data_IF_456438687063
#
_entry.id   IF_456438687063
#
_cell.length_a   1.000
_cell.length_b   1.000
_cell.length_c   1.000
_cell.angle_alpha   90.00
_cell.angle_beta   90.00
_cell.angle_gamma   90.00
#
_symmetry.space_group_name_H-M   'P 1'
#
loop_
_entity.id
_entity.type
_entity.pdbx_description
1 polymer ?
#
# COMPACT_ATOMS: atom_id res chain seq x y z
N UNK A 1 4.23 17.37 -1.53
CA UNK A 1 4.66 16.90 -3.27
C UNK A 1 5.91 17.72 -3.67
N UNK A 2 7.23 16.82 -3.38
CA UNK A 2 8.30 17.56 -3.26
C UNK A 2 9.26 17.92 -5.26
N UNK A 3 9.62 18.95 -5.34
CA UNK A 3 10.01 19.24 -6.76
C UNK A 3 11.39 19.85 -6.65
N UNK A 4 12.22 19.96 -8.09
CA UNK A 4 13.07 20.93 -7.71
C UNK A 4 13.27 22.49 -8.37
N UNK A 5 13.52 23.18 -7.75
CA UNK A 5 13.69 24.71 -8.51
C UNK A 5 14.64 25.60 -8.47
N UNK A 6 15.42 25.62 -9.57
CA UNK A 6 16.09 26.31 -9.69
C UNK A 6 17.33 25.98 -8.69
N UNK A 7 17.69 24.42 -8.57
CA UNK A 7 18.29 23.92 -7.88
C UNK A 7 18.08 23.53 -6.38
N UNK A 8 17.24 24.05 -5.61
CA UNK A 8 16.81 23.36 -4.45
C UNK A 8 15.47 23.03 -4.43
N UNK A 9 15.10 21.89 -3.64
CA UNK A 9 14.06 21.27 -3.22
C UNK A 9 12.72 22.24 -3.08
N UNK A 10 11.68 22.05 -3.44
CA UNK A 10 10.73 22.32 -2.90
C UNK A 10 9.31 21.59 -2.78
N UNK A 11 8.75 22.24 -1.47
CA UNK A 11 7.51 20.75 -1.27
C UNK A 11 6.35 21.76 -1.49
N UNK A 12 5.23 21.38 -2.24
CA UNK A 12 4.05 21.63 -2.14
C UNK A 12 3.22 21.56 -1.47
N UNK A 13 2.28 21.65 -0.90
CA UNK A 13 1.00 21.99 -0.24
C UNK A 13 0.20 21.20 -0.67
N UNK A 14 -0.23 19.86 -0.40
CA UNK A 14 -1.01 19.36 -1.28
C UNK A 14 -1.98 18.78 -0.28
N UNK A 15 -2.55 19.49 0.59
CA UNK A 15 -3.45 19.68 1.26
C UNK A 15 -5.40 19.84 0.98
N UNK A 16 -5.30 20.68 -0.17
CA UNK A 16 -6.48 21.05 -1.10
C UNK A 16 -5.94 20.54 -2.39
N UNK A 17 -6.66 19.48 -2.96
CA UNK A 17 -6.24 19.15 -4.68
C UNK A 17 -7.94 18.40 -4.43
N UNK A 18 -8.28 18.14 -5.86
CA UNK A 18 -9.38 18.02 -6.51
C UNK A 18 -9.19 16.46 -6.71
N UNK A 19 -9.29 15.38 -5.95
CA UNK A 19 -9.03 14.24 -6.64
C UNK A 19 -9.62 13.25 -8.03
N UNK A 20 -10.83 14.47 -8.08
CA UNK A 20 -11.78 13.47 -9.63
C UNK A 20 -11.61 13.19 -10.65
N UNK A 21 -9.89 13.50 -10.92
CA UNK A 21 -9.35 12.60 -11.92
C UNK A 21 -9.15 11.33 -12.14
N UNK A 22 -8.92 11.20 -10.43
CA UNK A 22 -8.88 9.34 -9.90
C UNK A 22 -10.11 8.39 -9.80
N UNK A 23 -11.29 9.28 -9.98
CA UNK A 23 -12.68 8.91 -9.69
C UNK A 23 -12.72 7.73 -8.61
N UNK A 24 -13.72 6.60 -9.44
CA UNK A 24 -13.87 5.62 -8.77
C UNK A 24 -12.19 4.59 -8.45
N UNK A 25 -11.08 4.84 -9.13
CA UNK A 25 -9.99 4.64 -8.84
C UNK A 25 -9.21 4.93 -7.89
N UNK A 26 -9.33 6.39 -7.22
CA UNK A 26 -8.66 6.61 -5.94
C UNK A 26 -9.08 8.01 -5.39
N UNK A 27 -10.37 8.33 -5.51
CA UNK A 27 -10.69 9.68 -4.91
C UNK A 27 -11.29 9.17 -3.55
N UNK A 28 -11.39 8.14 -2.64
CA UNK A 28 -12.05 8.46 -2.23
C UNK A 28 -10.43 8.37 -0.56
N UNK A 29 -11.93 9.76 0.03
CA UNK A 29 -10.99 9.88 1.83
C UNK A 29 -11.64 9.04 2.80
N UNK A 30 -10.62 8.46 3.95
CA UNK A 30 -10.84 7.73 4.83
C UNK A 30 -9.55 7.85 5.97
N UNK A 31 -9.44 7.05 7.44
CA UNK A 31 -8.98 7.10 8.18
C UNK A 31 -8.66 5.90 8.18
N UNK A 32 -6.97 5.44 9.00
CA UNK A 32 -6.73 4.73 9.03
C UNK A 32 -7.41 3.12 9.91
N UNK A 33 -8.58 4.19 10.80
CA UNK A 33 -9.56 3.15 11.11
C UNK A 33 -10.19 2.46 10.63
N UNK A 34 -11.35 3.41 9.63
CA UNK A 34 -12.19 3.10 9.00
C UNK A 34 -11.80 2.18 7.68
N UNK A 35 -10.58 2.12 7.31
CA UNK A 35 -9.71 1.09 6.27
C UNK A 35 -9.42 0.50 6.97
N UNK A 36 -9.02 -0.29 7.95
CA UNK A 36 -8.74 -1.59 8.72
C UNK A 36 -9.76 -2.05 9.14
N UNK A 37 -11.32 -1.23 9.42
CA UNK A 37 -12.53 -1.80 9.39
C UNK A 37 -13.18 -2.65 8.22
N UNK A 38 -12.78 -1.46 6.98
CA UNK A 38 -13.53 -1.71 5.83
C UNK A 38 -12.80 -3.48 5.35
N UNK A 39 -11.55 -3.40 5.55
CA UNK A 39 -10.73 -4.47 4.79
C UNK A 39 -11.02 -5.96 5.89
N UNK A 40 -11.19 -5.80 7.21
CA UNK A 40 -11.76 -6.90 7.90
C UNK A 40 -13.08 -7.56 7.72
N UNK A 41 -13.88 -6.29 7.42
CA UNK A 41 -14.94 -6.96 7.04
C UNK A 41 -15.15 -7.36 5.64
N UNK A 42 -14.61 -6.29 4.92
CA UNK A 42 -14.48 -7.35 3.44
C UNK A 42 -13.76 -8.97 3.33
N UNK A 43 -12.20 -8.82 3.96
CA UNK A 43 -11.65 -10.00 3.78
C UNK A 43 -12.19 -11.27 4.70
N UNK A 44 -13.21 -11.20 5.63
CA UNK A 44 -13.49 -11.38 7.10
C UNK A 44 -14.96 -12.01 6.33
N UNK A 45 -15.01 -11.96 4.73
CA UNK A 45 -16.61 -12.10 4.67
C UNK A 45 -18.11 -11.26 5.06
N UNK A 46 -18.11 -10.23 5.85
CA UNK A 46 -19.06 -10.11 6.18
C UNK A 46 -19.58 -8.99 5.42
N UNK A 47 -18.88 -8.50 3.94
CA UNK A 47 -19.44 -7.69 2.90
C UNK A 47 -19.70 -8.09 1.47
N UNK A 48 -19.28 -9.90 1.19
CA UNK A 48 -19.23 -10.57 0.21
C UNK A 48 -20.00 -12.20 0.76
N UNK A 49 -20.85 -12.66 0.50
CA UNK A 49 -21.18 -14.03 -0.31
C UNK A 49 -19.42 -14.50 -0.75
N UNK A 50 -19.56 -16.48 0.47
CA UNK A 50 -18.48 -17.02 -0.15
C UNK A 50 -17.37 -16.72 -1.44
N UNK A 51 -18.78 -17.31 -2.75
CA UNK A 51 -18.38 -17.50 -3.97
C UNK A 51 -17.81 -15.99 -4.82
N UNK A 52 -18.61 -14.63 -4.18
CA UNK A 52 -17.91 -13.19 -4.57
C UNK A 52 -16.38 -13.10 -3.75
N UNK A 53 -16.70 -13.33 -2.85
CA UNK A 53 -15.24 -13.18 -1.86
C UNK A 53 -14.11 -14.05 -2.42
N UNK A 54 -14.33 -15.66 -2.96
CA UNK A 54 -13.59 -16.28 -3.79
C UNK A 54 -13.01 -15.87 -4.57
N UNK A 55 -13.75 -14.93 -6.20
CA UNK A 55 -13.82 -14.42 -7.08
C UNK A 55 -12.64 -13.00 -6.85
N UNK A 56 -13.13 -12.31 -5.51
CA UNK A 56 -12.11 -11.12 -5.01
C UNK A 56 -10.81 -11.42 -5.26
N UNK A 57 -10.70 -13.21 -4.70
CA UNK A 57 -9.28 -13.16 -4.05
C UNK A 57 -8.22 -13.94 -5.71
N UNK A 58 -9.20 -14.42 -6.35
CA UNK A 58 -8.69 -15.32 -7.67
C UNK A 58 -7.55 -14.20 -8.53
N UNK A 59 -7.03 -14.19 -7.80
CA UNK A 59 -5.08 -13.81 -8.44
C UNK A 59 -4.87 -14.66 -9.32
N UNK A 60 -4.40 -13.51 -10.35
CA UNK A 60 -3.34 -13.64 -11.27
C UNK A 60 -1.65 -13.33 -11.22
N UNK A 61 -0.59 -13.97 -11.60
CA UNK A 61 0.82 -13.50 -11.70
C UNK A 61 0.86 -11.66 -11.94
N UNK A 62 1.37 -11.16 -11.70
CA UNK A 62 1.15 -9.50 -11.19
C UNK A 62 3.23 -9.77 -11.24
N UNK A 63 3.23 -8.15 -11.83
CA UNK A 63 4.76 -7.60 -11.73
C UNK A 63 5.61 -7.79 -10.21
N UNK A 64 6.87 -8.34 -10.16
CA UNK A 64 7.31 -8.02 -9.09
C UNK A 64 7.38 -8.82 -8.37
N UNK A 65 6.83 -10.45 -8.18
CA UNK A 65 6.61 -11.23 -7.42
C UNK A 65 4.71 -11.51 -6.56
N UNK A 66 4.45 -10.68 -7.00
CA UNK A 66 2.86 -10.65 -6.40
C UNK A 66 1.71 -10.85 -7.08
N UNK A 67 0.78 -11.52 -6.47
CA UNK A 67 -0.23 -11.78 -7.68
C UNK A 67 -1.66 -11.11 -7.26
N UNK A 68 -2.63 -10.19 -8.20
CA UNK A 68 -3.44 -9.55 -8.09
C UNK A 68 -5.35 -9.90 -8.76
N UNK A 69 -5.54 -9.84 -7.94
CA UNK A 69 -7.58 -10.43 -7.93
C UNK A 69 -7.75 -9.13 -8.29
N UNK A 70 -9.54 -8.98 -8.17
CA UNK A 70 -10.47 -8.13 -8.06
C UNK A 70 -10.08 -6.74 -7.52
N UNK A 71 -8.93 -6.05 -7.61
CA UNK A 71 -8.79 -4.76 -7.05
C UNK A 71 -8.29 -4.93 -5.59
N UNK A 72 -7.33 -6.41 -5.65
CA UNK A 72 -7.21 -6.59 -4.52
C UNK A 72 -5.67 -7.10 -4.84
N UNK A 73 -4.46 -6.98 -3.93
CA UNK A 73 -3.38 -7.49 -4.05
C UNK A 73 -3.09 -8.73 -2.88
N UNK A 74 -2.52 -9.27 -3.50
CA UNK A 74 -1.92 -10.51 -3.07
C UNK A 74 -0.80 -11.25 -2.38
N UNK A 75 0.12 -10.95 -1.44
CA UNK A 75 1.25 -11.04 -1.21
C UNK A 75 1.89 -12.42 -0.49
N UNK A 76 2.69 -12.93 -1.16
CA UNK A 76 3.11 -14.12 -0.12
C UNK A 76 4.42 -13.93 0.71
N UNK A 77 3.90 -14.61 1.89
CA UNK A 77 4.99 -14.69 3.16
C UNK A 77 5.24 -15.94 3.39
N UNK A 78 6.55 -15.49 4.57
CA UNK A 78 6.74 -17.00 5.42
C UNK A 78 5.87 -16.94 5.95
N UNK A 79 5.50 -18.35 6.67
CA UNK A 79 4.32 -19.01 7.78
C UNK A 79 4.61 -18.69 8.61
N UNK A 80 6.16 -18.01 9.63
CA UNK A 80 6.29 -17.61 10.59
C UNK A 80 5.51 -15.57 10.43
N UNK A 81 5.87 -15.13 9.21
CA UNK A 81 5.37 -13.66 8.80
C UNK A 81 3.83 -14.27 8.66
N UNK A 82 2.78 -15.03 8.52
CA UNK A 82 1.46 -15.16 8.49
C UNK A 82 1.21 -15.38 7.05
N UNK A 83 1.93 -16.07 6.46
CA UNK A 83 1.68 -17.05 5.27
C UNK A 83 1.08 -16.10 3.87
N UNK A 84 0.22 -15.69 3.77
CA UNK A 84 -0.33 -14.64 3.01
C UNK A 84 -1.08 -13.21 3.26
N UNK A 85 -1.06 -12.31 3.10
CA UNK A 85 -1.15 -10.93 3.26
C UNK A 85 -2.19 -10.43 1.87
N UNK A 86 -3.44 -9.61 2.13
CA UNK A 86 -4.46 -9.48 0.97
C UNK A 86 -4.75 -7.71 1.39
N UNK A 87 -4.82 -6.99 0.55
CA UNK A 87 -4.99 -5.92 0.45
C UNK A 87 -5.08 -5.05 -0.86
N UNK A 88 -3.93 -3.75 -0.36
CA UNK A 88 -4.29 -2.80 -1.60
C UNK A 88 -2.52 -1.55 -1.04
N UNK A 89 -1.97 -1.26 -2.29
CA UNK A 89 -1.57 0.27 -1.89
C UNK A 89 -1.89 1.26 -2.70
N UNK A 90 -1.53 2.57 -2.25
CA UNK A 90 -2.29 3.60 -2.61
C UNK A 90 -1.59 4.47 -2.83
N UNK A 91 -1.62 5.70 -4.30
CA UNK A 91 -0.45 6.56 -4.13
C UNK A 91 -1.40 7.78 -4.59
N UNK A 92 -1.61 8.88 -3.82
CA UNK A 92 -2.39 10.38 -4.92
C UNK A 92 -1.52 11.57 -4.50
N UNK A 93 -1.52 12.62 -5.35
CA UNK A 93 -0.72 13.50 -4.65
C UNK A 93 -0.64 14.41 -4.02
N UNK A 94 0.72 13.66 -3.06
CA UNK A 94 1.12 14.29 -1.39
C UNK A 94 1.28 13.19 -0.40
N UNK A 95 -0.01 11.98 -0.95
CA UNK A 95 -0.05 10.87 0.09
C UNK A 95 -0.26 9.63 -0.58
N UNK A 96 0.36 8.34 0.22
CA UNK A 96 0.14 7.08 0.15
C UNK A 96 -0.06 6.47 1.33
N UNK A 97 -0.80 5.45 1.18
CA UNK A 97 -1.42 4.55 1.81
C UNK A 97 -1.04 3.44 1.61
N UNK A 98 -0.80 2.39 3.09
CA UNK A 98 -1.14 0.63 2.82
C UNK A 98 -2.05 0.38 3.09
N UNK A 99 -2.53 -0.98 2.57
CA UNK A 99 -3.66 -1.66 3.60
C UNK A 99 -2.94 -3.29 3.22
N UNK A 100 -2.99 -3.78 4.64
CA UNK A 100 -2.61 -5.03 4.12
C UNK A 100 -3.16 -6.04 5.36
N UNK A 101 -3.70 -7.17 5.33
CA UNK A 101 -4.33 -8.20 6.50
C UNK A 101 -3.67 -9.53 6.09
N UNK A 102 -3.29 -10.30 6.62
CA UNK A 102 -3.22 -12.04 6.75
C UNK A 102 -4.55 -12.49 6.36
N UNK A 103 -4.24 -13.39 5.41
CA UNK A 103 -6.16 -14.21 5.18
C UNK A 103 -6.22 -14.77 6.45
N UNK A 104 -5.90 -15.25 7.05
CA UNK A 104 -6.47 -15.73 8.64
C UNK A 104 -6.59 -14.28 9.61
N UNK A 105 -6.51 -13.18 9.28
CA UNK A 105 -6.80 -12.10 9.89
C UNK A 105 -6.43 -11.76 11.05
N UNK A 106 -5.10 -12.44 11.54
CA UNK A 106 -4.57 -12.82 12.53
C UNK A 106 -3.54 -11.08 12.89
N UNK A 107 -2.93 -10.70 11.24
CA UNK A 107 -1.90 -9.95 11.72
C UNK A 107 -2.81 -8.22 10.27
N UNK A 108 -2.35 -7.46 11.09
CA UNK A 108 -3.18 -6.08 10.03
C UNK A 108 -2.15 -4.99 10.10
N UNK A 109 -2.23 -4.22 8.91
CA UNK A 109 -1.65 -3.00 8.94
C UNK A 109 -2.17 -2.02 8.40
N UNK A 110 -2.89 -1.10 8.41
CA UNK A 110 -2.87 0.70 7.68
C UNK A 110 -2.07 1.34 8.26
N UNK A 111 -1.09 2.09 6.61
CA UNK A 111 -0.61 3.02 7.00
C UNK A 111 -0.98 4.25 6.04
N UNK A 112 -1.01 5.72 6.47
CA UNK A 112 -1.26 6.79 5.75
C UNK A 112 -0.01 7.65 5.97
N UNK A 113 0.52 8.19 4.88
CA UNK A 113 1.75 8.83 5.31
C UNK A 113 1.42 9.96 4.10
N UNK A 114 1.86 11.39 4.69
CA UNK A 114 1.99 12.34 3.85
C UNK A 114 3.49 12.97 3.07
N UNK A 115 3.88 12.65 1.98
CA UNK A 115 4.96 12.63 1.36
C UNK A 115 5.28 14.09 1.15
N UNK A 116 6.35 14.51 2.60
CA UNK A 116 7.14 15.64 2.38
C UNK A 116 8.12 15.88 1.77
N UNK A 117 9.42 16.53 2.46
CA UNK A 117 10.53 17.06 1.33
C UNK A 117 11.26 15.51 0.98
N UNK A 118 10.60 14.71 0.47
CA UNK A 118 11.44 13.52 -0.31
C UNK A 118 11.43 14.12 -1.64
N UNK A 119 12.72 13.85 -2.01
CA UNK A 119 12.42 14.14 -3.74
C UNK A 119 12.80 12.88 -4.34
N UNK A 120 11.57 12.26 -4.80
CA UNK A 120 11.41 11.05 -5.47
C UNK A 120 12.08 10.84 -6.97
N UNK A 121 12.61 12.34 -7.57
CA UNK A 121 13.33 12.37 -8.83
C UNK A 121 14.95 11.92 -8.10
N UNK A 122 15.50 11.84 -7.09
CA UNK A 122 16.68 11.93 -6.72
C UNK A 122 16.35 9.75 -6.09
N UNK A 123 16.97 9.18 -7.04
CA UNK A 123 17.45 7.49 -6.92
C UNK A 123 17.69 7.26 -5.54
N UNK A 124 18.78 7.76 -5.51
CA UNK A 124 18.98 7.17 -3.91
C UNK A 124 17.81 7.67 -2.69
N UNK A 125 17.54 8.59 -2.78
CA UNK A 125 16.65 9.51 -2.16
C UNK A 125 15.18 8.54 -2.28
N UNK A 126 14.43 8.29 -3.47
CA UNK A 126 13.45 7.11 -4.10
C UNK A 126 14.26 5.80 -2.90
N UNK A 127 15.37 5.11 -3.49
CA UNK A 127 15.23 4.17 -2.68
C UNK A 127 15.25 4.34 -1.18
N UNK A 128 15.60 5.15 -0.75
CA UNK A 128 15.23 5.58 0.88
C UNK A 128 14.56 5.47 1.37
N UNK A 129 13.40 5.90 0.34
CA UNK A 129 11.96 5.84 0.66
C UNK A 129 11.53 4.72 0.74
N UNK A 130 11.35 4.07 -0.06
CA UNK A 130 11.02 2.65 -0.47
C UNK A 130 11.38 1.73 0.96
N UNK A 131 12.55 1.63 1.04
CA UNK A 131 13.13 0.79 1.71
C UNK A 131 12.87 1.39 3.23
N UNK A 132 12.30 2.49 3.56
CA UNK A 132 12.28 2.10 4.82
C UNK A 132 10.30 2.07 4.91
N UNK A 133 9.99 2.14 3.91
CA UNK A 133 8.31 1.84 3.63
C UNK A 133 8.12 -0.14 4.05
N UNK A 134 9.14 -0.40 3.60
CA UNK A 134 9.35 -1.87 3.42
C UNK A 134 9.45 -2.22 4.66
N UNK A 135 10.59 -1.76 5.74
CA UNK A 135 11.22 -1.89 6.68
C UNK A 135 10.00 -1.77 7.56
N UNK A 136 9.67 -0.50 7.73
CA UNK A 136 8.23 -0.57 8.45
C UNK A 136 6.92 -1.43 8.15
N UNK A 137 6.69 -1.99 7.24
CA UNK A 137 6.12 -3.23 6.63
C UNK A 137 5.85 -4.48 7.21
N UNK A 138 7.01 -4.77 7.03
CA UNK A 138 7.64 -5.90 7.24
C UNK A 138 8.05 -5.90 8.74
N UNK A 139 8.31 -4.93 10.01
CA UNK A 139 8.86 -4.61 11.12
C UNK A 139 7.26 -4.94 11.74
N UNK A 140 6.01 -4.40 11.16
CA UNK A 140 5.17 -4.43 11.71
C UNK A 140 4.04 -5.59 11.85
N UNK A 141 4.59 -6.35 10.48
CA UNK A 141 3.47 -7.45 10.25
C UNK A 141 4.82 -8.97 10.41
N UNK A 142 5.65 -8.51 10.38
CA UNK A 142 6.58 -9.63 10.36
C UNK A 142 7.17 -9.66 12.05
N UNK A 143 7.55 -8.98 12.81
CA UNK A 143 8.47 -8.60 13.79
C UNK A 143 10.08 -8.08 13.00
N UNK A 144 10.60 -7.62 14.11
CA UNK A 144 12.17 -7.09 13.54
C UNK A 144 13.26 -8.19 13.17
N UNK A 145 12.93 -9.85 12.92
CA UNK A 145 14.15 -10.51 12.69
C UNK A 145 14.16 -11.32 11.60
N UNK A 146 12.59 -11.31 10.80
CA UNK A 146 12.69 -11.39 9.32
C UNK A 146 13.34 -10.52 8.21
N UNK A 147 14.10 -11.12 7.49
CA UNK A 147 14.54 -10.57 5.71
C UNK A 147 12.77 -9.61 5.24
N UNK A 148 13.60 -8.45 5.13
CA UNK A 148 12.48 -7.62 3.99
C UNK A 148 12.00 -8.99 3.18
N UNK A 149 10.69 -9.28 3.05
CA UNK A 149 10.18 -9.97 1.72
C UNK A 149 9.89 -8.75 1.00
N UNK A 150 10.01 -8.07 0.11
CA UNK A 150 9.79 -6.95 -0.63
C UNK A 150 7.65 -6.78 -0.82
N UNK A 151 6.73 -6.19 0.28
CA UNK A 151 5.73 -5.93 0.47
C UNK A 151 6.47 -5.13 -1.00
N UNK A 152 5.35 -5.24 -1.65
CA UNK A 152 5.83 -4.67 -3.22
C UNK A 152 4.80 -3.37 -3.03
N UNK A 153 5.90 -2.14 -3.24
CA UNK A 153 5.24 -0.63 -3.20
C UNK A 153 4.78 -0.40 -4.51
N UNK A 154 3.61 -0.27 -4.77
CA UNK A 154 3.02 0.30 -6.17
C UNK A 154 3.67 1.64 -6.17
N UNK A 155 4.91 2.01 -5.97
CA UNK A 155 5.85 3.25 -6.62
C UNK A 155 6.01 2.61 -7.62
N UNK A 156 5.79 2.61 -8.26
CA UNK A 156 6.37 2.73 -10.57
C UNK A 156 6.58 4.11 -10.23
N UNK A 157 7.97 3.93 -10.52
CA UNK A 157 8.26 5.68 -10.72
C UNK A 157 7.71 5.72 -12.70
N UNK A 158 6.44 6.00 -12.89
CA UNK A 158 6.97 6.44 -14.24
C UNK A 158 7.43 7.95 -14.58
N UNK A 159 8.59 8.04 -14.85
CA UNK A 159 9.19 8.83 -16.23
C UNK A 159 8.65 9.06 -17.31
#
# INVERSE_FOLDING_TARGET
YAYQHQGRLRVLDMSWTNPSRAYAAGEIISTTRDLDRFANALLGGDLLPADLLAELRAAVPSQGGDSYGLGLEVVPTSEECGGVYEGHSGGIHGYNSFLLRSTNGARRLVVSVTLGAVDLTDQEAAIRYVYALQDLMATALCGAEEPTAPFATAVTPHL
#
